data_IF_631993351505
#
_entry.id   IF_631993351505
#
_cell.length_a   1.000
_cell.length_b   1.000
_cell.length_c   1.000
_cell.angle_alpha   90.00
_cell.angle_beta   90.00
_cell.angle_gamma   90.00
#
_symmetry.space_group_name_H-M   'P 1'
#
loop_
_entity.id
_entity.type
_entity.pdbx_description
1 polymer ?
#
# COMPACT_ATOMS: atom_id res chain seq x y z
N UNK A 1 4.99 -11.28 8.24
CA UNK A 1 5.62 -9.66 8.98
C UNK A 1 4.64 -9.57 9.78
N UNK A 2 4.72 -9.45 11.00
CA UNK A 2 3.82 -9.32 11.65
C UNK A 2 3.87 -7.90 11.51
N UNK A 3 2.26 -7.64 12.02
CA UNK A 3 1.52 -6.54 11.68
C UNK A 3 2.22 -5.51 12.29
N UNK A 4 2.33 -4.66 11.51
CA UNK A 4 3.65 -3.36 12.53
C UNK A 4 3.09 -3.13 13.70
N UNK A 5 3.79 -3.43 14.42
CA UNK A 5 4.01 -2.75 16.30
C UNK A 5 3.91 -1.80 15.82
N UNK A 6 2.17 -1.42 16.34
CA UNK A 6 2.53 0.20 16.57
C UNK A 6 2.56 1.16 15.82
N UNK A 7 1.91 1.92 14.79
CA UNK A 7 2.52 2.99 14.74
C UNK A 7 2.17 3.84 15.31
N UNK A 8 4.13 4.20 16.07
CA UNK A 8 4.03 5.30 16.99
C UNK A 8 3.97 6.81 16.61
N UNK A 9 2.05 6.98 16.76
CA UNK A 9 1.80 8.02 16.30
C UNK A 9 1.83 9.17 17.74
N UNK A 10 2.45 10.18 17.25
CA UNK A 10 2.56 11.08 17.92
C UNK A 10 1.56 12.14 18.41
N UNK A 11 1.49 11.91 19.33
CA UNK A 11 -0.08 12.53 20.02
C UNK A 11 0.79 14.19 20.25
N UNK A 12 0.32 15.41 19.31
CA UNK A 12 0.91 16.34 19.65
C UNK A 12 -0.37 17.66 20.04
N UNK A 13 -0.43 18.47 21.01
CA UNK A 13 -1.25 18.76 21.70
C UNK A 13 -0.63 20.43 21.95
N UNK A 14 -1.65 21.83 21.18
CA UNK A 14 -1.19 22.83 21.16
C UNK A 14 -1.90 23.87 21.27
N UNK A 15 -1.54 24.83 22.68
CA UNK A 15 -2.13 26.10 22.36
C UNK A 15 -1.52 27.49 22.68
N UNK A 16 -2.30 28.30 22.20
CA UNK A 16 -1.87 29.68 21.69
C UNK A 16 -2.86 30.41 23.34
N UNK A 17 -1.31 31.14 23.79
CA UNK A 17 -2.03 31.59 25.39
C UNK A 17 -3.19 32.62 25.19
N UNK A 18 -3.65 33.16 24.11
CA UNK A 18 -4.81 34.07 24.77
C UNK A 18 -6.02 33.37 24.44
N UNK A 19 -5.89 32.14 24.26
CA UNK A 19 -7.19 31.08 24.04
C UNK A 19 -7.33 30.04 25.80
N UNK A 20 -8.51 29.63 25.92
CA UNK A 20 -8.54 28.75 26.79
C UNK A 20 -7.45 27.83 27.39
N UNK A 21 -6.74 27.91 28.11
CA UNK A 21 -5.51 26.93 28.62
C UNK A 21 -6.23 25.50 29.13
N UNK A 22 -7.26 26.06 29.97
CA UNK A 22 -8.07 24.85 30.58
C UNK A 22 -8.71 23.56 29.84
N UNK A 23 -9.08 24.59 28.34
CA UNK A 23 -10.08 24.27 27.59
C UNK A 23 -9.01 22.95 26.82
N UNK A 24 -7.82 23.30 26.38
CA UNK A 24 -6.76 22.56 25.86
C UNK A 24 -6.72 21.49 26.33
N UNK A 25 -6.32 21.38 27.48
CA UNK A 25 -5.70 20.52 28.59
C UNK A 25 -6.94 19.47 28.34
N UNK A 26 -8.30 19.90 28.24
CA UNK A 26 -9.84 18.95 28.28
C UNK A 26 -9.52 18.52 26.86
N UNK A 27 -9.51 19.02 25.90
CA UNK A 27 -9.22 18.17 24.68
C UNK A 27 -8.32 17.80 24.23
N UNK A 28 -7.27 17.76 24.93
CA UNK A 28 -5.98 17.18 24.75
C UNK A 28 -6.08 15.64 25.33
N UNK A 29 -7.05 15.30 27.01
CA UNK A 29 -7.14 14.51 27.59
C UNK A 29 -8.23 13.36 26.87
N UNK A 30 -9.24 14.15 26.28
CA UNK A 30 -10.41 13.40 25.54
C UNK A 30 -9.89 12.88 24.05
N UNK A 31 -8.89 13.37 23.09
CA UNK A 31 -8.24 13.03 21.78
C UNK A 31 -7.72 11.59 22.16
N UNK A 32 -6.73 12.03 23.45
CA UNK A 32 -6.04 10.65 23.91
C UNK A 32 -6.99 9.43 24.58
N UNK A 33 -7.44 9.93 25.01
CA UNK A 33 -8.81 8.75 25.10
C UNK A 33 -9.29 7.92 24.15
N UNK A 34 -9.54 8.72 23.02
CA UNK A 34 -10.28 8.51 21.79
C UNK A 34 -9.21 7.37 20.66
N UNK A 35 -8.08 8.19 20.76
CA UNK A 35 -6.91 6.71 20.16
C UNK A 35 -7.02 5.89 21.09
N UNK A 36 -6.74 5.47 22.32
CA UNK A 36 -6.81 4.55 22.79
C UNK A 36 -7.66 3.32 22.81
N UNK A 37 -9.11 4.08 22.83
CA UNK A 37 -10.39 3.95 22.54
C UNK A 37 -10.37 2.78 21.30
N UNK A 38 -9.53 3.43 19.85
CA UNK A 38 -9.70 3.15 18.74
C UNK A 38 -8.09 2.11 18.58
N UNK A 39 -7.42 1.73 19.38
CA UNK A 39 -6.24 1.02 19.60
C UNK A 39 -5.18 1.46 18.93
N UNK A 40 -4.48 2.95 18.60
CA UNK A 40 -3.78 3.43 18.28
C UNK A 40 -2.91 3.53 19.30
N UNK A 41 -1.61 3.16 18.98
CA UNK A 41 -0.32 3.07 19.63
C UNK A 41 0.46 4.48 19.34
N UNK A 42 0.62 5.38 20.72
CA UNK A 42 1.25 6.22 20.54
C UNK A 42 1.82 7.04 21.63
N UNK A 43 3.01 8.22 20.85
CA UNK A 43 4.06 8.42 22.10
C UNK A 43 3.02 9.95 22.35
N UNK A 44 3.31 10.44 23.56
CA UNK A 44 2.84 11.15 23.79
C UNK A 44 3.78 12.44 24.55
N UNK A 45 3.45 13.91 24.72
CA UNK A 45 4.18 14.83 25.39
C UNK A 45 4.07 14.80 27.30
N UNK A 46 3.17 14.61 27.66
CA UNK A 46 3.08 14.53 29.08
C UNK A 46 4.56 14.66 30.19
N UNK A 47 5.52 13.97 29.71
CA UNK A 47 6.58 13.59 30.57
C UNK A 47 7.25 15.55 30.50
N UNK A 48 7.17 16.13 29.28
CA UNK A 48 8.00 17.15 29.26
C UNK A 48 7.41 18.38 29.72
N UNK A 49 6.40 18.51 29.65
CA UNK A 49 5.61 19.45 30.40
C UNK A 49 4.49 19.44 31.22
N UNK A 50 3.65 19.93 32.22
CA UNK A 50 2.35 19.26 32.77
C UNK A 50 1.19 19.58 31.93
N UNK A 51 1.28 20.01 31.37
CA UNK A 51 -0.24 20.48 30.28
C UNK A 51 -0.02 18.95 29.09
N UNK A 52 0.80 18.76 28.83
CA UNK A 52 1.45 17.76 27.88
C UNK A 52 1.00 18.86 26.66
N UNK A 53 1.42 20.12 26.68
CA UNK A 53 0.98 20.86 24.94
C UNK A 53 2.16 21.57 24.54
N UNK A 54 2.42 21.80 22.98
CA UNK A 54 3.45 22.50 22.54
C UNK A 54 2.93 23.54 22.65
N UNK A 55 3.85 24.62 23.10
CA UNK A 55 3.24 26.18 23.10
C UNK A 55 4.40 27.10 22.84
N UNK A 56 5.79 26.69 22.88
CA UNK A 56 6.91 27.45 23.15
C UNK A 56 8.32 27.06 22.56
N UNK A 57 9.10 27.16 22.45
CA UNK A 57 10.51 27.12 21.67
C UNK A 57 11.21 25.94 22.46
N UNK A 58 10.98 26.09 23.90
CA UNK A 58 11.80 25.49 25.20
C UNK A 58 11.80 24.11 24.68
N UNK A 59 10.39 23.72 25.29
CA UNK A 59 10.17 22.49 24.56
C UNK A 59 9.85 21.44 23.66
N UNK A 60 10.35 22.13 22.80
CA UNK A 60 10.09 21.79 21.23
C UNK A 60 11.36 20.48 20.90
N UNK A 61 12.87 21.32 20.71
CA UNK A 61 13.92 19.87 20.80
C UNK A 61 13.89 18.87 21.85
N UNK A 62 13.26 19.30 23.14
CA UNK A 62 13.02 17.89 23.94
C UNK A 62 11.90 16.76 23.00
N UNK A 63 10.81 17.22 22.33
CA UNK A 63 9.86 16.71 21.72
C UNK A 63 10.56 16.09 20.75
N UNK A 64 11.13 16.81 19.63
CA UNK A 64 12.18 16.40 18.73
C UNK A 64 12.86 15.66 18.93
N UNK A 65 13.72 14.86 20.06
CA UNK A 65 14.84 14.59 20.64
C UNK A 65 14.10 13.13 21.15
N UNK A 66 12.67 13.04 21.59
CA UNK A 66 11.89 12.28 21.84
C UNK A 66 11.65 11.29 21.05
N UNK A 67 10.81 11.87 20.10
CA UNK A 67 10.25 11.21 18.93
C UNK A 67 10.84 10.79 18.05
N UNK A 68 12.47 11.10 17.43
CA UNK A 68 13.38 10.39 17.15
C UNK A 68 14.09 9.48 17.68
N UNK A 69 14.15 9.39 19.26
CA UNK A 69 14.68 7.99 19.81
C UNK A 69 13.06 6.91 19.28
N UNK A 70 12.19 7.28 19.58
CA UNK A 70 11.06 6.51 19.39
C UNK A 70 10.32 6.13 18.08
N UNK A 71 11.47 6.78 17.32
CA UNK A 71 11.46 6.19 15.95
C UNK A 71 10.09 6.44 15.20
N UNK A 72 8.75 7.33 15.49
CA UNK A 72 7.40 7.33 14.96
C UNK A 72 7.72 7.40 13.20
N UNK A 73 6.21 6.54 13.37
CA UNK A 73 6.11 6.58 11.80
C UNK A 73 5.01 8.00 10.99
N UNK A 74 4.50 8.78 11.93
CA UNK A 74 3.85 9.71 11.42
C UNK A 74 3.56 10.65 12.62
N UNK A 75 2.92 11.68 12.14
CA UNK A 75 3.02 13.30 13.19
C UNK A 75 1.26 13.38 13.52
N UNK A 76 0.34 13.06 14.12
CA UNK A 76 -0.72 13.76 14.48
C UNK A 76 -0.34 15.10 14.92
N UNK A 77 -1.07 16.28 14.90
CA UNK A 77 -0.88 17.57 15.15
C UNK A 77 -2.40 17.66 15.24
N UNK A 78 -2.92 17.85 16.62
CA UNK A 78 -4.42 18.00 17.13
C UNK A 78 -4.06 19.61 17.80
N UNK A 79 -5.18 20.11 17.20
CA UNK A 79 -5.42 21.56 17.38
C UNK A 79 -6.34 21.93 18.54
N UNK A 80 -5.71 21.99 19.90
CA UNK A 80 -6.61 21.92 21.26
C UNK A 80 -7.01 23.01 21.93
N UNK A 81 -6.70 23.97 21.04
CA UNK A 81 -7.34 25.26 20.77
C UNK A 81 -6.69 25.78 19.62
N UNK A 82 -6.51 27.22 19.22
CA UNK A 82 -5.81 27.99 18.04
C UNK A 82 -4.46 27.29 17.78
N UNK A 83 -3.51 27.52 18.62
CA UNK A 83 -2.29 26.64 18.40
C UNK A 83 -1.26 27.23 18.13
N UNK A 84 -0.04 26.69 18.17
CA UNK A 84 1.19 27.80 17.47
C UNK A 84 1.91 27.21 16.23
N UNK A 85 1.57 27.60 15.35
CA UNK A 85 1.85 27.75 13.69
C UNK A 85 3.24 27.41 13.38
N UNK A 86 4.48 27.84 14.37
CA UNK A 86 5.52 27.82 13.98
C UNK A 86 6.42 26.57 14.54
N UNK A 87 5.92 26.37 15.91
CA UNK A 87 6.90 25.21 16.51
C UNK A 87 6.19 23.85 16.31
N UNK A 88 5.20 24.02 15.52
CA UNK A 88 4.61 22.93 14.62
C UNK A 88 5.07 22.16 13.34
N UNK A 89 5.59 23.92 12.28
CA UNK A 89 5.81 23.37 11.25
C UNK A 89 7.59 22.70 11.22
N UNK A 90 8.10 23.72 12.41
CA UNK A 90 9.33 23.62 12.80
C UNK A 90 9.76 21.64 13.19
N UNK A 91 8.80 21.21 14.18
CA UNK A 91 8.67 19.96 14.86
C UNK A 91 8.37 18.69 13.10
N UNK A 92 7.18 19.30 12.32
CA UNK A 92 6.80 18.45 11.47
C UNK A 92 8.05 18.51 10.30
N UNK A 93 9.14 19.60 10.23
CA UNK A 93 9.89 19.62 9.12
C UNK A 93 11.37 18.54 9.60
N UNK A 94 11.61 18.58 11.01
CA UNK A 94 12.44 17.79 11.84
C UNK A 94 12.01 16.49 11.91
N UNK A 95 10.76 16.22 12.03
CA UNK A 95 10.58 14.67 11.98
C UNK A 95 10.65 13.91 10.94
N UNK A 96 10.22 14.51 9.60
CA UNK A 96 10.19 14.13 8.24
C UNK A 96 9.39 12.93 8.35
N UNK A 97 8.45 12.72 8.27
CA UNK A 97 7.45 11.73 8.81
C UNK A 97 6.03 12.85 8.08
N UNK A 98 5.01 11.46 7.47
CA UNK A 98 3.67 11.87 7.61
C UNK A 98 3.56 12.85 8.73
N UNK A 99 2.08 13.90 8.24
CA UNK A 99 1.83 14.65 9.21
C UNK A 99 0.39 14.86 8.72
N UNK A 100 -0.23 14.50 9.69
CA UNK A 100 -1.91 14.82 10.19
C UNK A 100 -1.93 15.94 10.42
N UNK A 101 -2.85 16.94 10.23
CA UNK A 101 -3.70 18.27 10.62
C UNK A 101 -5.10 18.19 11.30
N UNK A 102 -5.14 18.32 12.27
CA UNK A 102 -7.24 17.99 12.48
C UNK A 102 -6.47 19.30 14.14
N UNK A 103 -8.06 19.34 14.36
CA UNK A 103 -8.64 20.14 15.61
C UNK A 103 -10.15 19.48 16.05
N UNK A 104 -10.54 19.57 17.13
CA UNK A 104 -12.20 19.48 17.62
C UNK A 104 -13.05 20.68 17.01
N UNK A 105 -14.11 20.29 16.17
CA UNK A 105 -15.09 21.19 16.50
C UNK A 105 -15.43 22.07 17.57
N UNK A 106 -15.44 23.44 17.56
CA UNK A 106 -15.55 24.49 18.38
C UNK A 106 -16.91 24.10 19.26
N UNK A 107 -17.18 24.47 20.41
CA UNK A 107 -18.72 25.03 21.01
C UNK A 107 -19.06 25.62 20.65
N UNK A 108 -20.44 25.95 20.91
CA UNK A 108 -21.02 27.41 21.04
C UNK A 108 -20.14 28.41 21.53
N UNK A 109 -19.79 29.88 21.39
CA UNK A 109 -20.04 30.34 22.21
C UNK A 109 -20.23 30.75 23.61
N UNK A 110 -19.64 31.26 24.87
CA UNK A 110 -20.26 31.02 26.11
C UNK A 110 -21.06 32.42 26.17
N UNK A 111 -21.95 32.37 27.40
CA UNK A 111 -22.97 33.95 27.22
C UNK A 111 -22.61 34.77 26.82
N UNK A 112 -21.53 35.09 27.58
CA UNK A 112 -21.18 36.68 27.28
C UNK A 112 -20.18 36.89 26.05
N UNK A 113 -20.60 35.34 24.69
CA UNK A 113 -20.26 35.85 23.58
C UNK A 113 -18.46 35.19 23.31
N UNK A 114 -17.47 35.11 24.60
CA UNK A 114 -16.61 34.62 24.37
C UNK A 114 -16.38 32.80 23.96
N UNK A 115 -14.98 32.97 22.85
CA UNK A 115 -14.78 31.89 22.16
C UNK A 115 -13.92 31.33 22.85
N UNK A 116 -13.54 29.99 23.15
CA UNK A 116 -12.62 29.12 24.19
C UNK A 116 -11.28 29.03 23.78
N UNK A 117 -11.64 28.74 21.72
CA UNK A 117 -10.40 27.44 21.23
C UNK A 117 -10.67 27.98 20.00
N UNK A 118 -11.40 28.86 18.90
CA UNK A 118 -10.74 28.89 17.95
C UNK A 118 -10.19 27.92 16.95
N UNK A 119 -10.50 27.11 17.14
CA UNK A 119 -9.80 25.65 16.37
C UNK A 119 -9.42 25.69 15.00
N UNK A 120 -10.41 25.81 14.45
CA UNK A 120 -10.57 26.03 12.96
C UNK A 120 -9.70 27.25 12.75
N UNK A 121 -9.82 28.30 12.51
CA UNK A 121 -9.09 29.34 12.39
C UNK A 121 -7.21 28.77 12.43
N UNK A 122 -7.21 28.19 13.64
CA UNK A 122 -5.81 27.56 14.23
C UNK A 122 -5.23 26.79 13.07
N UNK A 123 -5.96 26.06 12.65
CA UNK A 123 -5.49 25.05 11.07
C UNK A 123 -5.43 25.37 9.89
N UNK A 124 -6.31 27.10 10.00
CA UNK A 124 -5.79 27.60 8.30
C UNK A 124 -4.49 28.48 8.59
N UNK A 125 -4.18 28.69 9.44
CA UNK A 125 -3.08 29.57 10.37
C UNK A 125 -2.06 28.27 10.25
N UNK A 126 -1.80 27.16 10.93
CA UNK A 126 -0.68 26.42 10.98
C UNK A 126 -0.89 25.64 9.32
N UNK A 127 -1.82 25.13 8.80
CA UNK A 127 -1.62 25.10 7.40
C UNK A 127 -1.07 26.24 6.21
N UNK A 128 -1.11 27.27 6.27
CA UNK A 128 -0.04 27.70 5.45
C UNK A 128 1.60 28.23 6.13
N UNK A 129 1.93 27.71 7.44
CA UNK A 129 2.81 28.10 7.64
C UNK A 129 3.44 26.68 7.34
N UNK A 130 3.16 25.63 7.44
CA UNK A 130 3.50 24.05 7.14
C UNK A 130 3.78 24.49 5.63
N UNK A 131 3.47 24.81 4.72
CA UNK A 131 3.34 25.19 3.27
C UNK A 131 4.47 25.96 2.91
N UNK A 132 5.01 27.13 3.86
CA UNK A 132 5.86 27.97 4.05
C UNK A 132 7.27 27.51 4.24
N UNK A 133 6.87 25.92 5.18
CA UNK A 133 7.91 25.08 5.34
C UNK A 133 8.24 23.69 4.52
N UNK A 134 7.75 24.02 3.79
CA UNK A 134 7.46 22.64 2.68
C UNK A 134 7.28 21.55 3.12
N UNK A 135 6.20 21.87 3.80
CA UNK A 135 6.15 20.18 4.87
C UNK A 135 4.79 19.63 4.11
N UNK A 136 4.72 18.68 3.84
CA UNK A 136 3.56 18.18 2.87
C UNK A 136 2.52 17.66 4.11
N UNK A 137 1.57 17.73 4.31
CA UNK A 137 0.30 17.06 5.10
C UNK A 137 -0.95 16.47 4.71
N UNK A 138 -1.29 15.93 5.91
CA UNK A 138 -2.67 15.47 5.65
C UNK A 138 -3.89 16.38 6.10
N UNK A 139 -4.88 16.54 5.56
CA UNK A 139 -6.11 17.43 6.36
C UNK A 139 -7.16 17.00 6.94
N UNK A 140 -7.25 16.35 8.04
CA UNK A 140 -8.91 15.83 8.41
C UNK A 140 -9.71 16.85 8.80
N UNK A 141 -11.20 16.85 8.13
CA UNK A 141 -11.79 18.15 8.66
C UNK A 141 -11.92 18.36 10.00
N UNK A 142 -12.34 19.46 10.38
CA UNK A 142 -12.68 19.83 11.35
C UNK A 142 -13.80 19.32 12.07
N UNK A 143 -13.78 18.31 13.05
CA UNK A 143 -15.01 17.38 13.57
C UNK A 143 -15.37 16.81 14.95
N UNK A 144 -16.15 15.98 15.49
CA UNK A 144 -16.05 16.21 16.96
C UNK A 144 -15.19 14.43 16.77
N UNK A 145 -14.74 14.10 18.17
CA UNK A 145 -13.93 13.12 18.69
C UNK A 145 -14.98 11.85 18.46
N UNK A 146 -16.54 11.73 18.38
CA UNK A 146 -17.17 10.37 18.09
C UNK A 146 -17.95 11.03 16.67
N UNK A 147 -17.16 11.90 15.69
CA UNK A 147 -17.64 11.55 14.16
C UNK A 147 -17.34 10.47 14.01
N UNK A 148 -17.92 9.96 12.98
CA UNK A 148 -17.47 8.57 11.97
C UNK A 148 -16.20 8.99 10.97
N UNK A 149 -16.07 10.53 10.72
CA UNK A 149 -15.03 10.93 9.88
C UNK A 149 -13.66 10.95 10.60
N UNK A 150 -13.75 10.82 11.86
CA UNK A 150 -12.62 11.18 12.77
C UNK A 150 -11.77 9.79 12.87
N UNK A 151 -12.72 8.70 13.41
CA UNK A 151 -12.30 7.51 13.52
C UNK A 151 -11.75 6.80 11.72
N UNK A 152 -12.77 7.20 10.78
CA UNK A 152 -12.01 6.72 9.65
C UNK A 152 -10.54 7.53 8.97
N UNK A 153 -10.49 9.23 9.15
CA UNK A 153 -9.31 9.74 9.09
C UNK A 153 -8.03 9.28 9.91
N UNK A 154 -8.53 9.02 11.11
CA UNK A 154 -6.96 8.46 12.23
C UNK A 154 -6.94 7.03 11.14
N UNK A 155 -7.73 6.23 10.74
CA UNK A 155 -7.07 4.47 10.44
C UNK A 155 -6.54 5.23 9.04
N UNK A 156 -7.26 5.54 8.08
CA UNK A 156 -6.77 6.03 7.00
C UNK A 156 -5.20 6.96 6.72
N UNK A 157 -4.89 7.63 8.08
CA UNK A 157 -3.75 8.30 8.05
C UNK A 157 -2.41 7.12 8.69
N UNK A 158 -2.94 6.15 9.72
CA UNK A 158 -2.24 4.82 9.90
C UNK A 158 -2.03 4.29 8.61
N UNK A 159 -2.75 3.83 7.43
CA UNK A 159 -2.18 3.57 6.86
C UNK A 159 -1.29 4.01 5.49
N UNK A 160 -1.40 5.45 5.48
CA UNK A 160 -0.76 6.41 4.62
C UNK A 160 0.57 6.46 5.33
N UNK A 161 0.83 6.50 6.63
CA UNK A 161 1.98 6.40 7.64
C UNK A 161 2.84 4.86 6.92
N UNK A 162 2.13 3.95 7.02
CA UNK A 162 2.31 2.40 6.30
C UNK A 162 3.39 2.09 5.16
N UNK A 163 2.19 2.75 4.21
CA UNK A 163 2.68 2.96 2.69
C UNK A 163 3.94 3.80 2.78
N UNK A 164 4.15 4.83 3.36
CA UNK A 164 5.31 5.93 3.13
C UNK A 164 6.64 4.66 3.91
N UNK A 165 6.32 4.15 5.09
CA UNK A 165 7.47 3.28 5.82
C UNK A 165 7.67 2.83 4.57
N UNK A 166 6.64 1.87 4.22
CA UNK A 166 6.98 0.63 3.61
C UNK A 166 7.60 0.91 2.42
N UNK A 167 7.08 1.66 1.30
CA UNK A 167 7.80 2.44 0.28
C UNK A 167 9.44 2.80 0.50
N UNK A 168 9.80 3.71 1.27
CA UNK A 168 11.10 3.92 2.07
C UNK A 168 12.39 2.36 2.11
N UNK A 169 11.61 1.04 2.45
CA UNK A 169 12.03 0.22 2.79
C UNK A 169 12.23 -1.03 1.88
N UNK A 170 11.63 -0.52 0.79
CA UNK A 170 11.54 -1.70 -0.65
C UNK A 170 12.84 -1.90 -0.96
N UNK A 171 13.04 -3.78 -0.81
CA UNK A 171 14.01 -4.40 -1.62
C UNK A 171 14.00 -5.56 -2.32
N UNK A 172 13.75 -5.13 -3.25
CA UNK A 172 13.49 -6.61 -5.01
C UNK A 172 14.55 -7.29 -4.87
N UNK A 173 14.04 -8.29 -4.39
CA UNK A 173 14.36 -9.50 -5.44
C UNK A 173 14.74 -9.99 -6.83
N UNK A 174 15.47 -9.56 -7.64
CA UNK A 174 15.33 -9.56 -9.02
C UNK A 174 15.85 -10.78 -9.24
N UNK A 175 15.11 -11.48 -10.24
CA UNK A 175 15.26 -13.29 -10.18
C UNK A 175 15.72 -13.43 -11.59
N UNK A 176 16.81 -13.39 -12.29
CA UNK A 176 17.70 -12.83 -13.42
C UNK A 176 16.63 -11.76 -14.37
N UNK A 177 16.68 -11.58 -16.04
CA UNK A 177 16.61 -10.32 -16.58
C UNK A 177 15.08 -10.42 -16.90
N UNK A 178 14.61 -9.23 -17.22
CA UNK A 178 12.95 -9.65 -17.98
C UNK A 178 13.41 -11.02 -19.24
N UNK A 179 12.15 -10.65 -19.71
CA UNK A 179 12.02 -11.56 -21.13
C UNK A 179 12.87 -10.87 -22.50
N UNK A 180 13.32 -11.10 -23.02
CA UNK A 180 14.08 -9.90 -23.83
C UNK A 180 12.90 -9.26 -25.25
N UNK A 181 11.88 -10.16 -25.12
CA UNK A 181 10.63 -8.91 -26.27
C UNK A 181 9.80 -8.08 -25.17
N UNK A 182 9.98 -8.25 -23.81
CA UNK A 182 9.11 -7.44 -23.30
C UNK A 182 10.18 -6.19 -22.88
N UNK A 183 10.01 -5.12 -23.60
CA UNK A 183 10.37 -3.84 -23.42
C UNK A 183 9.65 -3.04 -22.67
N UNK A 184 8.93 -3.05 -22.56
CA UNK A 184 7.48 -2.11 -21.52
C UNK A 184 7.73 -2.47 -20.05
N UNK A 185 8.55 -3.56 -19.50
CA UNK A 185 8.80 -3.92 -18.34
C UNK A 185 10.57 -3.16 -17.87
N UNK A 186 11.12 -2.46 -18.33
CA UNK A 186 12.29 -1.66 -18.38
C UNK A 186 11.95 -0.82 -16.97
N UNK A 187 13.07 -0.80 -16.31
CA UNK A 187 12.85 -0.04 -15.59
C UNK A 187 14.46 0.43 -15.65
N UNK A 188 14.21 1.93 -14.75
CA UNK A 188 15.69 2.40 -14.62
C UNK A 188 15.68 2.47 -13.09
N UNK A 189 17.28 1.55 -12.72
CA UNK A 189 17.23 0.93 -11.28
C UNK A 189 18.00 2.27 -10.60
N UNK A 190 18.82 2.84 -11.77
CA UNK A 190 19.54 3.70 -11.28
C UNK A 190 18.84 5.03 -10.45
N UNK A 191 17.61 5.26 -10.86
CA UNK A 191 16.97 6.52 -10.52
C UNK A 191 15.88 5.72 -9.19
N UNK A 192 15.41 4.73 -9.56
CA UNK A 192 14.56 3.94 -8.11
C UNK A 192 15.36 4.17 -6.80
N UNK A 193 16.93 3.67 -7.16
CA UNK A 193 18.03 4.10 -5.83
C UNK A 193 17.95 5.43 -6.06
N UNK A 194 18.14 6.44 -6.58
CA UNK A 194 18.84 7.70 -6.12
C UNK A 194 17.32 8.61 -5.93
N UNK A 195 16.25 8.58 -6.20
CA UNK A 195 15.33 8.82 -6.00
C UNK A 195 14.26 8.27 -4.83
N UNK A 196 14.53 7.02 -4.25
CA UNK A 196 13.36 6.89 -3.90
C UNK A 196 14.01 5.93 -2.33
N UNK A 197 15.42 5.59 -2.47
CA UNK A 197 16.17 4.38 -2.31
C UNK A 197 15.67 2.58 -2.30
N UNK A 198 14.94 2.83 -3.23
CA UNK A 198 14.17 1.43 -3.26
C UNK A 198 15.86 0.34 -4.19
N UNK A 199 15.50 -0.31 -3.70
CA UNK A 199 17.18 -1.11 -4.05
C UNK A 199 17.13 -2.66 -4.40
N UNK A 200 17.71 -3.12 -6.13
CA UNK A 200 17.25 -4.34 -6.43
C UNK A 200 18.16 -5.02 -5.82
N UNK A 201 18.02 -6.19 -5.84
CA UNK A 201 19.29 -7.77 -5.66
C UNK A 201 18.79 -8.43 -6.47
N UNK A 202 19.96 -8.55 -7.79
CA UNK A 202 19.81 -9.05 -9.00
C UNK A 202 20.30 -10.58 -8.44
N UNK A 203 20.09 -12.04 -9.19
CA UNK A 203 20.60 -13.00 -8.85
C UNK A 203 20.26 -13.71 -10.72
N UNK A 204 20.97 -14.11 -10.79
CA UNK A 204 21.01 -15.25 -12.20
C UNK A 204 20.06 -16.81 -11.93
N UNK A 205 19.38 -16.87 -12.42
CA UNK A 205 18.77 -18.29 -12.58
C UNK A 205 19.33 -19.26 -12.35
N UNK A 206 20.78 -19.58 -12.50
CA UNK A 206 21.39 -20.51 -11.53
C UNK A 206 21.47 -20.75 -10.50
N UNK A 207 21.05 -19.78 -9.89
CA UNK A 207 20.90 -19.22 -8.64
C UNK A 207 20.13 -20.05 -7.86
N UNK A 208 19.05 -19.25 -8.06
CA UNK A 208 17.73 -19.75 -8.28
C UNK A 208 17.52 -22.10 -8.31
N UNK A 209 17.66 -22.12 -9.52
CA UNK A 209 17.25 -23.98 -9.32
C UNK A 209 18.47 -24.31 -8.38
N UNK A 210 20.06 -23.58 -8.07
CA UNK A 210 20.59 -24.70 -7.38
C UNK A 210 19.99 -24.53 -6.06
N UNK A 211 19.53 -23.58 -5.47
CA UNK A 211 18.72 -23.51 -4.60
C UNK A 211 17.48 -24.69 -4.36
N UNK A 212 16.98 -24.13 -5.57
CA UNK A 212 15.58 -25.26 -5.36
C UNK A 212 16.12 -26.96 -5.26
N UNK A 213 17.33 -26.98 -6.10
CA UNK A 213 18.17 -28.45 -5.42
C UNK A 213 18.67 -28.62 -4.21
N UNK A 214 19.40 -27.78 -4.10
CA UNK A 214 19.66 -27.80 -2.67
C UNK A 214 18.20 -28.24 -1.21
N UNK A 215 16.88 -27.54 -1.45
CA UNK A 215 15.74 -27.47 -0.93
C UNK A 215 14.78 -29.01 -1.07
N UNK A 216 15.47 -29.94 -2.61
CA UNK A 216 14.78 -30.75 -2.68
C UNK A 216 15.56 -31.94 -1.94
N UNK A 217 17.20 -31.60 -1.65
CA UNK A 217 17.80 -32.10 -1.06
C UNK A 217 18.38 -32.57 0.37
N UNK A 218 17.63 -31.25 0.96
CA UNK A 218 17.92 -30.89 2.56
C UNK A 218 17.11 -30.54 3.09
N UNK A 219 15.70 -30.35 3.05
CA UNK A 219 14.60 -30.11 3.04
C UNK A 219 13.11 -30.84 2.55
N UNK A 220 12.81 -32.05 2.51
CA UNK A 220 11.80 -33.00 2.06
C UNK A 220 10.70 -32.57 3.02
N UNK A 221 10.39 -32.51 4.70
CA UNK A 221 9.75 -32.48 5.12
C UNK A 221 9.24 -30.95 5.05
N UNK A 222 9.82 -29.45 4.69
CA UNK A 222 8.90 -28.68 4.13
C UNK A 222 8.24 -28.56 2.56
N UNK A 223 9.05 -29.73 1.83
CA UNK A 223 8.50 -29.56 0.66
C UNK A 223 7.03 -30.81 0.67
N UNK A 224 7.16 -31.69 1.77
CA UNK A 224 5.37 -32.14 2.00
C UNK A 224 4.67 -30.94 2.59
N UNK A 225 5.08 -30.52 3.45
CA UNK A 225 4.13 -29.45 4.36
C UNK A 225 3.25 -28.49 3.22
N UNK A 226 4.16 -27.78 2.17
CA UNK A 226 3.70 -27.32 0.72
C UNK A 226 3.10 -28.10 -0.04
N UNK A 227 3.44 -29.04 -0.36
CA UNK A 227 2.48 -30.19 -1.30
C UNK A 227 1.39 -30.65 -0.74
N UNK A 228 1.31 -31.06 0.74
CA UNK A 228 0.15 -31.33 1.18
C UNK A 228 -1.13 -30.00 1.79
N UNK A 229 -0.50 -28.70 1.90
CA UNK A 229 -1.25 -27.59 1.88
C UNK A 229 -1.54 -27.36 0.34
N UNK A 230 -0.75 -27.19 -0.66
CA UNK A 230 -1.74 -27.77 -2.04
C UNK A 230 -2.60 -28.46 -1.82
N UNK A 231 -2.32 -29.56 -1.92
CA UNK A 231 -3.70 -30.58 -1.85
C UNK A 231 -5.05 -30.34 -1.12
N UNK A 232 -4.77 -29.64 0.13
CA UNK A 232 -6.05 -29.52 0.83
C UNK A 232 -6.27 -28.24 -0.09
N UNK A 233 -5.87 -27.43 -0.70
CA UNK A 233 -6.56 -26.05 -0.46
C UNK A 233 -6.76 -26.28 -2.21
N UNK A 234 -6.39 -26.76 -3.16
CA UNK A 234 -6.47 -26.88 -4.59
C UNK A 234 -6.45 -28.32 -5.21
N UNK A 235 -7.10 -28.39 -6.40
CA UNK A 235 -7.27 -29.37 -7.54
C UNK A 235 -6.15 -29.34 -7.84
N UNK A 236 -5.06 -30.31 -8.04
CA UNK A 236 -4.22 -31.25 -8.37
C UNK A 236 -4.31 -31.53 -10.12
N UNK A 237 -3.73 -31.02 -10.87
CA UNK A 237 -3.76 -31.86 -12.18
C UNK A 237 -2.19 -31.83 -12.63
N UNK A 238 -1.49 -31.66 -12.25
CA UNK A 238 0.17 -31.44 -12.51
C UNK A 238 0.86 -33.08 -11.61
N UNK A 239 1.74 -33.58 -12.10
CA UNK A 239 2.21 -34.65 -11.74
C UNK A 239 2.98 -34.42 -10.50
N UNK A 240 3.40 -35.39 -9.17
CA UNK A 240 3.23 -35.62 -8.22
C UNK A 240 4.87 -34.21 -8.32
N UNK A 241 6.40 -34.73 -9.05
CA UNK A 241 7.00 -34.68 -9.05
C UNK A 241 6.88 -32.73 -9.92
N UNK A 242 6.07 -32.70 -10.69
CA UNK A 242 5.97 -31.39 -10.55
C UNK A 242 5.25 -30.05 -10.01
N UNK A 243 4.83 -30.59 -8.96
CA UNK A 243 4.01 -30.32 -7.65
C UNK A 243 5.60 -29.89 -6.80
N UNK A 244 6.34 -31.00 -6.53
CA UNK A 244 7.25 -30.56 -5.77
C UNK A 244 7.94 -30.09 -6.16
N UNK A 245 8.26 -29.25 -7.53
CA UNK A 245 9.06 -28.64 -8.13
C UNK A 245 8.56 -27.17 -7.59
N UNK A 246 6.98 -27.14 -7.93
CA UNK A 246 6.50 -26.10 -7.17
C UNK A 246 6.22 -25.63 -5.63
N UNK A 247 6.13 -26.55 -4.75
CA UNK A 247 7.05 -26.41 -3.25
C UNK A 247 8.44 -25.97 -3.35
N UNK A 248 8.96 -26.92 -4.11
CA UNK A 248 10.70 -26.51 -4.13
C UNK A 248 11.25 -24.63 -4.46
N UNK A 249 9.98 -24.38 -5.42
CA UNK A 249 10.69 -23.24 -6.29
C UNK A 249 10.14 -21.80 -4.83
N UNK A 250 8.96 -22.31 -4.19
CA UNK A 250 8.45 -21.15 -3.44
C UNK A 250 9.07 -21.08 -2.52
N UNK A 251 9.89 -22.67 -1.91
CA UNK A 251 10.79 -22.55 -0.55
C UNK A 251 12.04 -21.82 -1.18
N UNK A 252 12.53 -21.73 -1.98
CA UNK A 252 13.66 -21.48 -2.68
C UNK A 252 13.96 -19.84 -2.82
N UNK A 253 12.72 -19.11 -3.56
CA UNK A 253 12.34 -17.87 -3.71
C UNK A 253 12.23 -17.29 -2.52
N UNK A 254 11.38 -18.03 -1.16
CA UNK A 254 11.07 -17.62 -0.07
C UNK A 254 12.61 -17.30 0.72
N UNK A 255 13.66 -18.43 0.70
CA UNK A 255 14.98 -18.02 1.13
C UNK A 255 15.57 -17.48 0.48
N UNK A 256 15.87 -17.53 -0.38
CA UNK A 256 16.72 -16.35 -1.27
C UNK A 256 16.04 -14.83 -0.95
N UNK A 257 14.93 -14.44 -1.13
CA UNK A 257 14.32 -13.38 -0.87
C UNK A 257 15.12 -13.30 1.11
N UNK A 258 14.82 -13.87 1.89
CA UNK A 258 15.42 -13.79 3.41
C UNK A 258 16.99 -13.78 3.28
N UNK A 259 18.04 -14.42 2.64
CA UNK A 259 19.15 -14.39 2.27
C UNK A 259 19.60 -13.03 2.00
N UNK A 260 19.06 -12.47 1.30
CA UNK A 260 19.87 -10.62 0.72
C UNK A 260 19.01 -9.68 1.24
N UNK A 261 18.22 -10.18 1.91
CA UNK A 261 17.01 -9.02 3.13
C UNK A 261 16.06 -8.46 1.89
N UNK A 262 15.40 -8.73 1.10
CA UNK A 262 14.12 -8.61 0.72
C UNK A 262 12.76 -8.80 0.93
N UNK A 263 12.09 -7.77 0.49
CA UNK A 263 10.84 -8.55 1.26
C UNK A 263 9.97 -8.42 -0.38
N UNK A 264 10.18 -8.31 -1.22
CA UNK A 264 9.35 -9.05 -2.24
C UNK A 264 10.40 -9.29 -3.32
N UNK A 265 9.64 -9.55 -4.63
CA UNK A 265 10.12 -10.31 -5.69
C UNK A 265 10.25 -9.87 -6.82
N UNK A 266 10.72 -10.05 -8.14
CA UNK A 266 10.58 -10.24 -9.31
C UNK A 266 10.58 -11.19 -9.95
N UNK A 267 10.48 -11.69 -10.96
CA UNK A 267 10.62 -13.19 -11.67
C UNK A 267 10.87 -13.06 -13.21
N UNK A 268 11.84 -13.55 -14.22
CA UNK A 268 11.71 -14.37 -14.97
C UNK A 268 10.79 -15.82 -15.38
N UNK A 269 9.49 -15.46 -15.57
CA UNK A 269 9.28 -16.51 -15.81
C UNK A 269 9.12 -16.99 -17.30
N UNK A 270 9.55 -16.97 -18.07
CA UNK A 270 9.74 -17.12 -19.15
C UNK A 270 11.14 -17.47 -20.39
N UNK A 271 11.68 -18.09 -20.98
CA UNK A 271 11.23 -19.69 -20.98
C UNK A 271 12.24 -20.43 -19.92
N UNK A 272 12.86 -19.71 -19.31
CA UNK A 272 14.60 -20.58 -18.74
C UNK A 272 13.98 -21.16 -17.66
N UNK A 273 12.50 -21.14 -16.85
CA UNK A 273 12.61 -22.13 -15.78
C UNK A 273 11.46 -23.53 -16.50
N UNK A 274 11.16 -23.08 -17.53
CA UNK A 274 10.13 -24.26 -18.43
C UNK A 274 11.06 -25.03 -18.78
N UNK A 275 12.81 -25.01 -19.58
CA UNK A 275 13.16 -25.34 -19.99
C UNK A 275 14.08 -26.63 -19.02
N UNK A 276 14.34 -25.61 -17.77
CA UNK A 276 15.03 -26.14 -17.03
C UNK A 276 14.75 -26.60 -15.46
N UNK A 277 13.71 -26.92 -15.15
CA UNK A 277 12.70 -27.49 -14.42
C UNK A 277 11.50 -27.69 -14.92
N UNK A 278 11.19 -27.83 -15.96
CA UNK A 278 9.76 -28.19 -16.36
C UNK A 278 8.24 -27.91 -15.70
N UNK A 279 8.40 -26.85 -15.50
CA UNK A 279 7.24 -25.54 -15.03
C UNK A 279 6.88 -24.49 -15.05
N UNK A 280 5.83 -23.56 -15.01
CA UNK A 280 5.62 -22.45 -14.95
C UNK A 280 5.84 -21.81 -13.17
N UNK A 281 6.34 -20.51 -13.30
CA UNK A 281 6.24 -19.93 -11.58
C UNK A 281 4.99 -19.89 -11.15
N UNK A 282 4.04 -19.53 -11.81
CA UNK A 282 3.35 -19.02 -11.27
C UNK A 282 2.10 -19.44 -10.09
N UNK A 283 1.72 -20.59 -9.90
CA UNK A 283 1.36 -21.47 -8.68
C UNK A 283 2.45 -21.35 -7.72
N UNK A 284 3.66 -21.20 -7.54
CA UNK A 284 4.78 -20.83 -6.68
C UNK A 284 4.91 -19.43 -6.41
N UNK A 285 4.82 -18.29 -7.23
CA UNK A 285 4.44 -16.44 -6.95
C UNK A 285 3.16 -16.95 -6.27
N UNK A 286 1.83 -17.78 -6.94
CA UNK A 286 0.60 -17.54 -5.89
C UNK A 286 0.78 -17.90 -4.13
N UNK A 287 1.70 -18.99 -4.27
CA UNK A 287 2.07 -19.11 -2.80
C UNK A 287 2.72 -18.27 -2.26
N UNK A 288 3.59 -17.78 -2.48
CA UNK A 288 4.48 -16.22 -2.16
C UNK A 288 3.70 -15.34 -1.66
N UNK A 289 2.96 -15.04 -2.97
CA UNK A 289 1.98 -13.65 -2.94
C UNK A 289 0.62 -13.73 -1.91
N UNK A 290 0.43 -15.18 -1.60
CA UNK A 290 -0.89 -15.12 -0.53
C UNK A 290 -0.09 -15.24 1.27
N UNK A 291 1.52 -15.29 1.45
CA UNK A 291 2.28 -15.39 2.54
C UNK A 291 2.74 -14.11 3.06
N UNK A 292 2.30 -12.95 1.74
CA UNK A 292 2.98 -11.54 2.04
C UNK A 292 4.39 -11.15 1.44
N UNK A 293 4.60 -12.36 0.62
CA UNK A 293 6.02 -11.92 -0.43
C UNK A 293 5.85 -12.05 -1.97
N UNK A 294 5.45 -10.84 -2.03
CA UNK A 294 4.55 -10.85 -3.30
C UNK A 294 5.67 -10.49 -4.55
N UNK A 295 5.69 -11.81 -5.79
CA UNK A 295 6.53 -11.72 -6.77
C UNK A 295 5.84 -11.14 -8.23
N UNK A 296 6.11 -10.21 -8.46
CA UNK A 296 6.01 -9.61 -10.36
C UNK A 296 6.31 -10.67 -11.06
N UNK A 297 5.89 -11.28 -12.13
CA UNK A 297 6.05 -11.84 -13.38
C UNK A 297 6.83 -10.99 -14.26
N UNK A 298 6.92 -11.63 -15.37
CA UNK A 298 8.16 -10.79 -16.62
C UNK A 298 8.92 -10.02 -15.85
N UNK A 299 9.64 -10.00 -14.98
CA UNK A 299 10.70 -9.37 -14.07
C UNK A 299 10.27 -7.54 -13.63
N UNK A 300 8.93 -7.54 -13.76
CA UNK A 300 8.27 -6.39 -13.69
C UNK A 300 8.37 -5.79 -12.24
N UNK A 301 9.69 -4.84 -12.33
CA UNK A 301 9.73 -4.10 -11.13
C UNK A 301 9.19 -3.32 -10.54
N UNK A 302 7.93 -2.06 -11.69
CA UNK A 302 7.54 -1.50 -11.31
C UNK A 302 5.72 -2.07 -10.68
N UNK A 303 5.37 -3.37 -11.38
CA UNK A 303 4.87 -4.04 -10.67
C UNK A 303 4.62 -4.70 -9.36
N UNK A 304 6.16 -4.88 -9.12
CA UNK A 304 6.41 -5.42 -8.03
C UNK A 304 5.93 -4.51 -6.49
N UNK A 305 6.90 -3.07 -6.71
CA UNK A 305 6.36 -1.90 -5.96
C UNK A 305 5.20 -1.39 -6.01
N UNK A 306 4.47 -1.61 -7.05
CA UNK A 306 3.13 -1.61 -6.76
C UNK A 306 2.31 -2.73 -5.95
N UNK A 307 2.97 -3.64 -6.01
CA UNK A 307 2.04 -4.86 -5.43
C UNK A 307 2.46 -4.27 -3.64
N UNK A 308 3.72 -4.10 -3.32
CA UNK A 308 3.95 -3.58 -1.82
C UNK A 308 3.56 -2.88 -1.48
N UNK A 309 2.83 -1.63 -2.36
CA UNK A 309 1.92 -0.35 -2.06
C UNK A 309 0.33 -0.43 -1.89
N UNK A 310 0.38 -1.73 -2.26
CA UNK A 310 -1.31 -1.35 -2.38
C UNK A 310 -1.65 -2.65 -1.23
N UNK A 311 -0.64 -3.36 -0.22
CA UNK A 311 -0.93 -4.36 0.26
C UNK A 311 -0.52 -3.62 1.16
N UNK A 312 0.73 -2.36 1.06
CA UNK A 312 0.66 -1.18 2.61
C UNK A 312 -0.32 -0.48 2.62
N UNK A 313 -1.29 -0.30 2.01
CA UNK A 313 -2.34 0.95 1.78
C UNK A 313 -3.60 0.09 2.45
N UNK A 314 -3.76 -1.16 2.26
CA UNK A 314 -4.68 -2.51 2.24
C UNK A 314 -4.33 -2.85 3.93
N UNK A 315 -3.00 -1.91 4.56
CA UNK A 315 -2.50 -2.66 6.09
C UNK A 315 -2.36 -4.05 6.27
N UNK A 316 -2.50 -4.65 5.74
CA UNK A 316 -2.12 -6.36 5.40
C UNK A 316 -3.73 -7.24 5.67
N UNK A 317 -4.72 -6.49 5.66
CA UNK A 317 -5.86 -7.27 5.42
C UNK A 317 -6.29 -7.83 4.50
N UNK A 318 -5.93 -7.74 3.15
CA UNK A 318 -6.13 -8.44 1.66
C UNK A 318 -4.74 -8.50 1.01
N UNK A 319 -4.74 -9.33 -0.32
CA UNK A 319 -3.69 -9.45 -0.44
C UNK A 319 -3.57 -9.43 -2.39
N UNK A 320 -2.25 -8.61 -2.68
CA UNK A 320 -2.38 -7.90 -3.98
C UNK A 320 -2.75 -9.14 -5.07
N UNK A 321 -3.17 -8.92 -5.74
CA UNK A 321 -2.71 -9.68 -7.28
C UNK A 321 -2.51 -9.08 -8.53
N UNK A 322 -1.96 -9.54 -9.34
CA UNK A 322 -1.12 -9.01 -10.44
C UNK A 322 -1.78 -9.47 -11.51
N UNK A 323 -1.70 -8.45 -12.84
CA UNK A 323 -2.99 -8.70 -13.49
C UNK A 323 -2.51 -7.97 -14.87
N UNK A 324 -2.74 -8.59 -15.94
CA UNK A 324 -3.26 -7.45 -17.54
C UNK A 324 -4.35 -7.18 -17.76
N UNK A 325 -4.42 -5.84 -18.15
CA UNK A 325 -5.53 -5.53 -18.77
C UNK A 325 -5.32 -6.07 -20.08
N UNK A 326 -7.03 -7.05 -20.25
CA UNK A 326 -7.00 -8.00 -21.42
C UNK A 326 -7.34 -8.00 -22.83
N UNK A 327 -8.72 -7.65 -22.71
CA UNK A 327 -9.78 -7.62 -23.63
C UNK A 327 -11.07 -6.96 -22.81
N UNK A 328 -11.52 -6.39 -23.92
CA UNK A 328 -12.67 -5.61 -23.62
C UNK A 328 -14.00 -6.74 -22.90
N UNK A 329 -15.13 -6.44 -22.74
CA UNK A 329 -15.96 -7.15 -22.30
C UNK A 329 -16.80 -7.19 -23.59
N UNK A 330 -17.53 -8.65 -23.88
CA UNK A 330 -17.97 -9.02 -25.25
C UNK A 330 -19.65 -8.04 -25.12
N UNK A 331 -19.91 -7.78 -23.92
CA UNK A 331 -21.53 -6.86 -24.00
C UNK A 331 -21.92 -5.54 -23.08
N UNK A 332 -20.37 -5.31 -22.28
CA UNK A 332 -20.72 -4.09 -21.30
C UNK A 332 -19.10 -3.32 -22.13
N UNK A 333 -19.47 -2.27 -22.53
CA UNK A 333 -18.74 -1.43 -23.01
C UNK A 333 -18.12 -0.69 -22.13
N UNK A 334 -18.60 -0.87 -20.86
CA UNK A 334 -17.27 0.04 -19.69
C UNK A 334 -16.77 -1.36 -18.59
N UNK A 335 -16.47 -2.27 -19.41
CA UNK A 335 -16.11 -3.67 -18.45
C UNK A 335 -14.83 -4.57 -19.27
N UNK A 336 -14.29 -4.67 -18.65
CA UNK A 336 -12.63 -5.78 -19.21
C UNK A 336 -12.01 -6.52 -18.13
N UNK A 337 -11.42 -7.79 -19.21
CA UNK A 337 -11.13 -8.94 -18.85
C UNK A 337 -9.56 -8.45 -18.20
N UNK A 338 -9.63 -8.57 -16.54
CA UNK A 338 -8.29 -8.92 -15.67
C UNK A 338 -8.12 -10.31 -15.70
N UNK A 339 -6.72 -10.39 -15.90
CA UNK A 339 -6.20 -11.91 -16.33
C UNK A 339 -4.68 -12.09 -16.27
N UNK A 340 -4.15 -13.27 -15.85
CA UNK A 340 -2.67 -13.23 -15.55
C UNK A 340 -2.33 -15.02 -15.61
N UNK A 341 -1.83 -15.72 -16.14
CA UNK A 341 -1.35 -16.63 -16.43
C UNK A 341 -1.09 -17.45 -14.77
N UNK A 342 -1.24 -17.34 -14.01
CA UNK A 342 -1.89 -17.92 -12.94
C UNK A 342 -0.90 -17.67 -11.35
N UNK A 343 -0.60 -16.48 -10.82
CA UNK A 343 0.59 -15.74 -10.06
C UNK A 343 -0.94 -15.24 -8.96
N UNK A 344 -2.26 -15.50 -8.98
CA UNK A 344 -3.01 -14.50 -8.03
C UNK A 344 -2.56 -15.32 -6.90
N UNK A 345 -3.18 -14.91 -5.55
CA UNK A 345 -3.24 -15.43 -4.19
C UNK A 345 -4.37 -16.36 -4.09
N UNK A 346 -3.94 -17.22 -3.30
CA UNK A 346 -5.37 -18.29 -2.95
C UNK A 346 -6.56 -17.76 -2.73
N UNK A 347 -6.11 -17.14 -1.53
CA UNK A 347 -6.88 -16.65 -0.64
C UNK A 347 -8.06 -15.93 -1.41
N UNK A 348 -7.68 -14.99 -2.50
CA UNK A 348 -9.09 -14.47 -3.13
C UNK A 348 -9.61 -15.32 -4.14
N UNK A 349 -9.07 -16.71 -4.31
CA UNK A 349 -10.10 -17.65 -5.19
C UNK A 349 -11.62 -17.61 -4.86
N UNK A 350 -12.67 -17.63 -6.24
CA UNK A 350 -14.01 -17.76 -5.86
C UNK A 350 -14.60 -18.89 -4.96
N UNK A 351 -13.99 -19.69 -5.50
CA UNK A 351 -13.96 -21.42 -5.79
C UNK A 351 -12.11 -22.16 -5.86
N UNK A 352 -12.13 -23.34 -5.27
CA UNK A 352 -11.20 -24.10 -5.08
C UNK A 352 -9.87 -24.21 -6.25
N UNK A 353 -9.25 -22.99 -6.40
CA UNK A 353 -8.20 -22.87 -7.24
C UNK A 353 -7.82 -24.74 -8.22
N UNK A 354 -7.29 -24.53 -9.09
CA UNK A 354 -6.77 -25.91 -9.72
C UNK A 354 -5.35 -25.77 -10.34
N UNK A 355 -4.47 -26.38 -10.29
CA UNK A 355 -3.06 -26.07 -10.64
C UNK A 355 -2.99 -27.07 -11.86
N UNK A 356 -3.02 -26.34 -12.97
CA UNK A 356 -3.13 -26.75 -14.51
C UNK A 356 -1.34 -26.38 -15.20
N UNK A 357 -1.82 -26.39 -16.58
CA UNK A 357 -1.37 -25.95 -17.44
C UNK A 357 -1.93 -24.52 -18.34
N UNK A 358 -1.24 -23.59 -18.49
CA UNK A 358 -2.02 -22.82 -18.59
C UNK A 358 -2.20 -22.37 -20.19
N UNK A 359 -2.67 -21.23 -20.55
CA UNK A 359 -3.18 -20.96 -22.10
C UNK A 359 -1.66 -21.12 -23.03
N UNK A 360 -0.86 -20.34 -22.72
CA UNK A 360 0.57 -19.41 -23.82
C UNK A 360 1.33 -20.78 -23.71
N UNK A 361 1.46 -21.29 -22.49
CA UNK A 361 2.42 -22.93 -22.72
C UNK A 361 2.07 -23.83 -22.36
N UNK A 362 2.94 -24.98 -23.43
CA UNK A 362 3.00 -26.18 -22.79
C UNK A 362 3.47 -26.82 -21.64
N UNK A 363 3.75 -26.06 -20.52
CA UNK A 363 3.90 -26.29 -19.53
C UNK A 363 3.05 -26.03 -18.18
N UNK A 364 3.14 -27.01 -17.09
CA UNK A 364 2.13 -26.92 -16.33
C UNK A 364 2.79 -26.17 -14.81
N UNK A 365 1.79 -25.93 -14.28
CA UNK A 365 2.36 -25.08 -12.73
C UNK A 365 1.77 -23.84 -12.79
N UNK A 366 0.48 -23.47 -12.82
CA UNK A 366 -0.28 -22.40 -12.87
C UNK A 366 -1.30 -22.48 -12.47
N UNK A 367 -1.90 -21.41 -11.21
CA UNK A 367 -3.56 -21.66 -11.27
C UNK A 367 -4.44 -21.18 -12.01
N UNK A 368 -5.38 -22.09 -12.03
CA UNK A 368 -7.00 -21.61 -12.58
C UNK A 368 -7.69 -21.24 -11.78
N UNK A 369 -8.35 -20.18 -12.00
CA UNK A 369 -9.45 -19.51 -10.61
C UNK A 369 -9.92 -18.55 -10.91
N UNK A 370 -11.13 -18.31 -10.91
CA UNK A 370 -11.96 -16.38 -10.98
C UNK A 370 -11.35 -16.32 -9.61
N UNK A 371 -11.61 -14.89 -9.16
CA UNK A 371 -11.62 -14.64 -8.33
C UNK A 371 -12.79 -14.11 -7.78
N UNK A 372 -13.12 -13.87 -6.50
CA UNK A 372 -13.61 -13.57 -5.62
C UNK A 372 -14.52 -12.38 -6.14
N UNK A 373 -16.13 -12.02 -5.90
CA UNK A 373 -16.72 -10.60 -6.52
C UNK A 373 -15.93 -9.55 -5.45
N UNK A 374 -16.20 -8.64 -5.70
CA UNK A 374 -15.75 -7.51 -5.07
C UNK A 374 -16.55 -5.86 -5.56
N UNK A 375 -16.97 -5.28 -4.55
CA UNK A 375 -17.61 -4.09 -5.13
C UNK A 375 -16.74 -2.63 -5.34
N UNK A 376 -15.61 -2.81 -4.12
CA UNK A 376 -14.30 -1.62 -4.64
C UNK A 376 -13.23 -2.71 -4.55
N UNK A 377 -12.46 -2.69 -5.63
CA UNK A 377 -11.34 -3.34 -6.13
C UNK A 377 -10.57 -2.10 -6.92
N UNK A 378 -9.67 -1.58 -5.69
CA UNK A 378 -8.94 -1.12 -6.12
C UNK A 378 -7.40 -1.40 -6.95
N UNK A 379 -7.60 -0.71 -8.67
CA UNK A 379 -6.58 -1.06 -9.48
C UNK A 379 -5.52 -0.26 -10.01
N UNK A 380 -4.17 -0.40 -9.62
CA UNK A 380 -3.41 0.66 -9.28
C UNK A 380 -1.92 0.33 -10.08
N UNK A 381 -1.32 1.07 -10.78
CA UNK A 381 0.08 0.69 -11.39
C UNK A 381 1.00 2.01 -11.06
N UNK A 382 2.35 1.70 -10.27
CA UNK A 382 3.46 2.77 -10.24
C UNK A 382 3.73 2.68 -11.22
N UNK A 383 4.24 3.65 -11.87
CA UNK A 383 5.11 3.51 -13.74
C UNK A 383 6.40 4.97 -13.65
N UNK A 384 7.12 4.85 -14.41
CA UNK A 384 7.54 6.13 -14.72
C UNK A 384 9.33 6.20 -15.11
N UNK A 385 9.11 6.91 -15.89
CA UNK A 385 10.72 7.04 -16.90
C UNK A 385 11.16 8.72 -16.38
N UNK A 386 12.39 9.28 -17.34
CA UNK A 386 13.25 10.14 -17.42
C UNK A 386 13.38 11.15 -15.76
N UNK A 387 13.17 10.43 -15.21
CA UNK A 387 12.61 10.86 -13.75
C UNK A 387 11.41 11.25 -13.27
N UNK A 388 10.60 10.99 -13.92
CA UNK A 388 9.00 11.01 -13.56
C UNK A 388 8.32 10.20 -13.33
N UNK A 389 7.69 10.05 -12.04
CA UNK A 389 7.13 9.07 -11.58
C UNK A 389 5.89 9.12 -11.37
N UNK A 390 4.68 8.24 -11.31
CA UNK A 390 3.04 8.69 -11.27
C UNK A 390 2.98 6.92 -10.35
N UNK A 391 1.76 7.22 -10.00
CA UNK A 391 0.61 6.35 -9.32
C UNK A 391 -0.54 6.28 -10.29
N UNK A 392 -0.84 5.38 -11.14
CA UNK A 392 -2.44 5.60 -11.43
C UNK A 392 -3.14 4.80 -10.62
N UNK A 393 -4.22 5.00 -10.76
CA UNK A 393 -5.20 4.95 -9.38
C UNK A 393 -6.25 4.92 -9.77
N UNK A 394 -7.35 4.00 -9.51
CA UNK A 394 -8.73 3.95 -9.35
C UNK A 394 -9.41 2.72 -9.05
N UNK A 395 -11.00 2.88 -8.82
CA UNK A 395 -11.45 1.95 -8.65
C UNK A 395 -12.19 1.10 -9.58
N UNK A 396 -12.66 -0.35 -9.23
CA UNK A 396 -13.44 -1.00 -10.28
C UNK A 396 -14.46 -2.06 -9.36
N UNK A 397 -15.53 -2.51 -9.80
CA UNK A 397 -15.90 -3.50 -9.40
C UNK A 397 -16.36 -5.04 -10.38
N UNK A 398 -16.43 -5.88 -9.78
CA UNK A 398 -16.38 -7.14 -10.46
C UNK A 398 -17.85 -7.27 -11.17
N UNK A 399 -17.69 -7.81 -12.36
CA UNK A 399 -18.81 -8.07 -13.32
C UNK A 399 -19.06 -9.98 -13.99
N UNK A 400 -20.04 -10.04 -14.06
CA UNK A 400 -20.16 -11.63 -14.99
C UNK A 400 -19.52 -11.29 -16.20
N UNK A 401 -18.95 -12.28 -16.80
CA UNK A 401 -18.47 -12.69 -17.70
C UNK A 401 -17.87 -13.58 -18.50
N UNK A 402 -17.77 -14.00 -19.38
CA UNK A 402 -16.73 -15.31 -20.06
C UNK A 402 -16.10 -15.86 -18.96
N UNK A 403 -15.69 -17.49 -19.35
CA UNK A 403 -14.57 -17.99 -18.60
C UNK A 403 -13.49 -18.06 -19.11
N UNK A 404 -12.25 -17.93 -18.78
CA UNK A 404 -11.01 -17.86 -19.42
C UNK A 404 -10.22 -18.55 -18.72
N UNK A 405 -8.94 -19.30 -19.34
CA UNK A 405 -7.96 -19.94 -18.18
C UNK A 405 -6.78 -18.49 -17.42
N UNK A 406 -6.26 -19.29 -16.30
CA UNK A 406 -5.68 -18.53 -15.79
C UNK A 406 -6.42 -18.36 -14.56
N UNK A 407 -5.43 -17.38 -13.65
CA UNK A 407 -6.43 -16.39 -12.98
C UNK A 407 -7.33 -15.25 -13.14
N UNK A 408 -8.02 -14.84 -13.15
CA UNK A 408 -9.16 -13.88 -13.88
C UNK A 408 -10.08 -13.46 -13.40
N UNK A 409 -10.60 -12.15 -13.65
CA UNK A 409 -12.04 -11.17 -13.36
C UNK A 409 -12.23 -10.54 -14.10
N UNK A 410 -13.37 -10.21 -14.31
CA UNK A 410 -14.30 -9.11 -15.25
C UNK A 410 -14.39 -8.19 -14.56
N UNK A 411 -14.03 -7.10 -14.76
CA UNK A 411 -14.07 -5.66 -14.15
C UNK A 411 -15.00 -4.82 -14.65
N UNK A 412 -15.95 -3.85 -14.16
CA UNK A 412 -16.26 -2.59 -14.62
C UNK A 412 -16.03 -1.50 -14.31
N UNK A 413 -15.34 -0.34 -14.74
CA UNK A 413 -14.73 1.16 -14.36
C UNK A 413 -15.56 1.86 -14.71
N UNK A 414 -16.34 2.80 -14.28
CA UNK A 414 -17.12 3.98 -14.32
C UNK A 414 -16.41 4.58 -15.92
N UNK A 415 -15.23 4.64 -16.11
CA UNK A 415 -15.13 5.31 -17.35
C UNK A 415 -13.68 4.96 -17.90
N UNK A 416 -14.02 3.81 -18.86
CA UNK A 416 -13.18 2.89 -19.43
C UNK A 416 -12.27 3.20 -20.34
N UNK A 417 -12.41 4.23 -20.86
CA UNK A 417 -12.30 5.42 -22.07
C UNK A 417 -11.03 6.32 -21.79
N UNK A 418 -11.54 6.89 -20.09
CA UNK A 418 -10.06 7.24 -19.02
C UNK A 418 -9.09 6.53 -18.96
N UNK A 419 -9.35 5.33 -18.78
CA UNK A 419 -8.27 4.71 -18.40
C UNK A 419 -7.47 3.72 -19.73
N UNK A 420 -8.30 3.82 -21.02
CA UNK A 420 -7.90 3.12 -21.99
C UNK A 420 -6.92 4.66 -22.47
N UNK A 421 -6.88 5.97 -22.44
CA UNK A 421 -6.61 6.79 -22.82
C UNK A 421 -5.50 7.19 -22.04
N UNK A 422 -5.31 6.59 -20.87
CA UNK A 422 -4.15 7.20 -20.05
C UNK A 422 -2.78 5.79 -19.72
N UNK A 423 -3.28 4.10 -20.34
CA UNK A 423 -2.65 3.53 -20.41
C UNK A 423 -1.82 3.30 -21.97
N UNK A 424 -2.74 4.21 -23.19
CA UNK A 424 -1.92 4.49 -24.48
C UNK A 424 -1.16 5.30 -24.31
N UNK A 425 -1.77 7.05 -24.00
CA UNK A 425 -0.78 7.82 -24.40
C UNK A 425 -0.17 8.30 -22.46
N UNK A 426 -0.47 7.49 -21.68
CA UNK A 426 0.72 7.90 -20.48
C UNK A 426 1.52 6.92 -20.40
N UNK A 427 2.43 7.27 -19.50
CA UNK A 427 3.97 6.39 -19.28
C UNK A 427 3.22 4.84 -18.54
N UNK A 428 1.98 4.04 -18.67
CA UNK A 428 1.74 2.90 -18.24
C UNK A 428 1.89 1.91 -19.14
N UNK A 429 1.77 0.93 -18.68
CA UNK A 429 1.73 -0.41 -19.70
C UNK A 429 0.10 -1.50 -19.42
N UNK A 430 0.16 -2.52 -20.22
CA UNK A 430 -0.86 -3.53 -19.71
C UNK A 430 -1.29 -4.10 -18.62
N UNK A 431 0.15 -3.92 -17.51
CA UNK A 431 -0.01 -4.44 -16.52
C UNK A 431 -0.44 -3.23 -15.32
N UNK A 432 -1.08 -4.18 -14.23
CA UNK A 432 -1.62 -3.50 -12.96
C UNK A 432 -2.01 -4.62 -11.87
N UNK A 433 -1.66 -3.63 -10.77
CA UNK A 433 -1.86 -4.86 -9.66
C UNK A 433 -3.45 -4.04 -8.87
N UNK A 434 -4.09 -5.42 -8.64
CA UNK A 434 -5.81 -4.35 -7.93
C UNK A 434 -5.59 -5.33 -6.39
N UNK A 435 -6.25 -5.01 -5.84
CA UNK A 435 -6.91 -5.11 -4.13
C UNK A 435 -8.55 -5.07 -4.30
N UNK A 436 -8.91 -6.09 -3.44
CA UNK A 436 -10.41 -6.01 -3.02
C UNK A 436 -10.51 -5.25 -1.74
N UNK A 437 -10.43 -3.92 -2.12
CA UNK A 437 -10.65 -3.14 -1.26
C UNK A 437 -10.37 -1.73 -1.44
N UNK A 438 -11.25 -0.47 -0.68
CA UNK A 438 -10.87 0.77 -1.46
C UNK A 438 -9.65 1.64 -0.81
N UNK A 439 -8.69 1.42 -1.16
CA UNK A 439 -7.39 1.72 -1.10
C UNK A 439 -6.93 3.57 -1.74
N UNK A 440 -7.67 4.00 -2.63
CA UNK A 440 -7.44 4.96 -4.19
C UNK A 440 -7.59 6.15 -2.81
N UNK A 441 -8.16 6.56 -1.97
CA UNK A 441 -7.92 8.08 -0.90
C UNK A 441 -6.68 7.77 -0.07
N UNK A 442 -5.97 6.49 0.52
CA UNK A 442 -4.76 6.13 1.49
C UNK A 442 -3.67 6.41 -0.02
N UNK A 443 -3.52 5.72 -0.35
CA UNK A 443 -2.61 6.02 -2.26
C UNK A 443 -2.23 7.50 -2.56
N UNK A 444 -3.38 8.08 -2.77
CA UNK A 444 -3.35 9.25 -3.12
C UNK A 444 -3.04 10.64 -2.26
N UNK A 445 -2.85 10.23 -1.16
CA UNK A 445 -2.32 10.46 0.21
C UNK A 445 -1.09 10.47 0.40
N UNK A 446 -0.96 9.24 0.03
CA UNK A 446 0.65 8.69 0.14
C UNK A 446 1.63 9.43 -0.61
N UNK A 447 1.19 9.79 -2.06
CA UNK A 447 1.76 10.15 -2.97
C UNK A 447 2.35 11.42 -2.55
N UNK A 448 2.40 12.53 -2.14
CA UNK A 448 2.74 13.50 -2.05
C UNK A 448 4.08 13.48 -0.65
N UNK A 449 4.07 12.22 0.30
CA UNK A 449 5.37 12.23 0.94
C UNK A 449 6.08 11.21 0.43
N UNK A 450 5.81 10.26 -0.54
CA UNK A 450 6.74 9.97 -1.51
C UNK A 450 7.24 9.99 -2.85
N UNK A 451 6.96 11.16 -2.84
CA UNK A 451 7.33 12.31 -4.01
C UNK A 451 6.77 11.09 -5.50
N UNK A 452 5.70 10.94 -5.40
CA UNK A 452 5.34 10.25 -6.80
C UNK A 452 3.77 11.21 -7.00
N UNK A 453 3.44 11.72 -8.42
CA UNK A 453 2.59 12.09 -9.03
C UNK A 453 1.18 11.28 -8.68
N UNK A 454 0.01 11.68 -8.46
CA UNK A 454 -1.42 10.90 -8.36
C UNK A 454 -1.78 10.81 -9.65
N UNK A 455 -2.46 10.09 -10.57
CA UNK A 455 -3.25 10.15 -11.87
C UNK A 455 -4.14 9.30 -11.83
N UNK A 456 -4.90 9.96 -11.46
CA UNK A 456 -6.20 9.22 -11.07
C UNK A 456 -6.95 9.18 -12.68
N UNK A 457 -8.10 7.69 -12.62
CA UNK A 457 -8.17 7.21 -13.58
C UNK A 457 -10.08 7.82 -13.03
N UNK A 458 -10.47 7.14 -12.31
CA UNK A 458 -11.64 6.57 -11.34
C UNK A 458 -11.52 6.47 -10.08
N UNK A 459 -12.11 7.09 -8.63
CA UNK A 459 -12.76 8.15 -8.78
C UNK A 459 -12.12 9.60 -9.82
N UNK A 460 -12.38 11.13 -9.83
CA UNK A 460 -12.26 11.73 -9.84
C UNK A 460 -11.52 12.54 -9.01
N UNK A 461 -10.42 13.39 -8.95
CA UNK A 461 -9.31 13.94 -8.08
C UNK A 461 -10.39 14.47 -6.78
N UNK A 462 -11.85 15.34 -7.17
CA UNK A 462 -12.91 15.80 -6.23
C UNK A 462 -13.39 15.04 -5.59
N UNK A 463 -13.88 13.92 -5.90
CA UNK A 463 -14.63 13.19 -5.16
C UNK A 463 -13.29 12.43 -4.47
N UNK A 464 -12.55 12.44 -4.59
CA UNK A 464 -11.09 11.59 -3.44
C UNK A 464 -10.82 12.46 -2.77
N UNK A 465 -10.82 13.65 -2.97
CA UNK A 465 -10.58 14.61 -2.01
C UNK A 465 -11.91 14.99 -0.83
N UNK A 466 -12.86 14.88 -1.40
CA UNK A 466 -14.35 14.93 -0.84
C UNK A 466 -13.98 13.93 0.73
N UNK A 467 -13.91 12.53 0.17
CA UNK A 467 -13.88 11.34 0.76
C UNK A 467 -12.85 11.23 1.76
N UNK A 468 -11.52 11.78 1.39
CA UNK A 468 -10.07 12.38 2.11
C UNK A 468 -11.43 13.20 3.37
N UNK A 469 -12.03 14.34 3.03
CA UNK A 469 -12.57 15.59 3.89
C UNK A 469 -13.59 14.56 4.75
N UNK A 470 -13.96 13.73 4.73
CA UNK A 470 -15.19 13.15 5.55
C UNK A 470 -16.54 13.67 4.82
N UNK A 471 -16.54 14.00 3.73
CA UNK A 471 -18.00 14.10 3.00
C UNK A 471 -18.34 12.50 2.85
N UNK A 472 -19.94 12.62 2.63
CA UNK A 472 -20.26 11.57 2.10
C UNK A 472 -20.41 11.55 0.48
N UNK A 473 -20.00 10.73 0.06
CA UNK A 473 -19.77 10.76 -1.51
C UNK A 473 -21.09 9.98 -1.72
N UNK A 474 -22.61 10.55 -2.06
CA UNK A 474 -23.56 9.71 -2.57
C UNK A 474 -23.12 8.46 -3.65
N UNK A 475 -23.39 7.06 -3.15
CA UNK A 475 -23.03 6.23 -4.21
C UNK A 475 -23.80 6.18 -5.38
#
# INVERSE_FOLDING_TARGET
>A
VAPSRGLGDVYKRQRRSIFSAPDAVKYRGLTAKRLEELGVDFVDITDINDEGLLYNDEGLEKIIAKFKKEKVDGLFLPHCNFGTEYECARLAKALDVPVLLWGPLDERPEPDGTRLRDTQCGLFATGKVLRRFRVPFTYMTNCRLNDPVFERGIKDFLAVCNVVKTFKNIRILQISTRPFDFWSTMCNEGELLEKFGIQLSPIPMPELTQAMKDVKENSPEEIKEVTDYCREKMCIKVTPEQLDNVAALKIAMTRLGKKYGCNCGAIQCWNALQDEIGIMPCAANALCNDEGFPIACETDIHGTITSVLVEAAAMGETRSFFADWTVRHPYNDNAELLQHCGPWPISIAKEKPTIDTPVAFDCSGSLMAQAKDGEHISLVRFDGDNGEYSLLLGNAKTVDGPYTKGTYMWVEVENLDRLEDKLVQGPYIHHCVGVHQDVVPVLYEACKYIGVTPDLYDPIEEKVKAIIRGEKVEK
#
